data_IF_692104458396
#
_entry.id   IF_692104458396
#
_cell.length_a   1.000
_cell.length_b   1.000
_cell.length_c   1.000
_cell.angle_alpha   90.00
_cell.angle_beta   90.00
_cell.angle_gamma   90.00
#
_symmetry.space_group_name_H-M   'P 1'
#
loop_
_entity.id
_entity.type
_entity.pdbx_description
1 polymer ?
#
# COMPACT_ATOMS: atom_id res chain seq x y z
N UNK A 1 -15.84 -3.44 -28.15
CA UNK A 1 -16.29 -3.49 -27.32
C UNK A 1 -17.63 -4.73 -26.20
N UNK A 2 -17.55 -5.49 -27.42
CA UNK A 2 -17.70 -7.04 -26.88
C UNK A 2 -17.06 -7.60 -26.06
N UNK A 3 -15.81 -8.02 -26.51
CA UNK A 3 -14.69 -8.60 -25.47
C UNK A 3 -14.80 -7.95 -24.11
N UNK A 4 -14.44 -6.38 -23.48
CA UNK A 4 -14.67 -5.49 -22.98
C UNK A 4 -15.63 -6.22 -21.59
N UNK A 5 -16.72 -6.27 -22.32
CA UNK A 5 -17.81 -6.13 -21.67
C UNK A 5 -18.29 -7.54 -21.17
N UNK A 6 -17.63 -8.88 -21.62
CA UNK A 6 -17.63 -10.39 -21.55
C UNK A 6 -16.70 -10.28 -20.44
N UNK A 7 -15.92 -9.54 -20.68
CA UNK A 7 -14.43 -10.22 -19.42
C UNK A 7 -15.50 -9.26 -18.11
N UNK A 8 -15.78 -8.23 -18.34
CA UNK A 8 -16.34 -7.52 -16.93
C UNK A 8 -17.45 -8.49 -16.60
N UNK A 9 -18.05 -9.05 -17.48
CA UNK A 9 -19.32 -9.68 -16.92
C UNK A 9 -18.88 -11.35 -16.41
N UNK A 10 -17.76 -12.25 -16.67
CA UNK A 10 -17.25 -12.75 -16.37
C UNK A 10 -16.32 -12.64 -14.94
N UNK A 11 -15.58 -11.28 -14.73
CA UNK A 11 -15.04 -10.83 -14.24
C UNK A 11 -15.63 -10.36 -12.78
N UNK A 12 -16.84 -10.16 -12.60
CA UNK A 12 -17.60 -10.20 -11.93
C UNK A 12 -18.80 -11.07 -11.53
N UNK A 13 -18.95 -12.51 -11.55
CA UNK A 13 -19.14 -13.66 -11.67
C UNK A 13 -19.44 -13.52 -10.15
N UNK A 14 -20.55 -14.00 -9.33
CA UNK A 14 -20.89 -14.40 -8.20
C UNK A 14 -19.75 -15.34 -7.48
N UNK A 15 -19.50 -15.95 -8.41
CA UNK A 15 -18.33 -17.33 -7.98
C UNK A 15 -17.45 -17.03 -7.59
N UNK A 16 -16.74 -15.78 -8.27
CA UNK A 16 -15.34 -15.10 -8.17
C UNK A 16 -15.50 -14.18 -7.10
N UNK A 17 -16.77 -13.62 -6.80
CA UNK A 17 -17.20 -12.74 -5.70
C UNK A 17 -16.64 -13.33 -3.94
N UNK A 18 -17.35 -15.06 -4.23
CA UNK A 18 -16.93 -15.83 -2.67
C UNK A 18 -15.74 -15.98 -2.95
N UNK A 19 -14.92 -16.54 -3.94
CA UNK A 19 -13.59 -16.66 -3.93
C UNK A 19 -12.59 -15.71 -3.55
N UNK A 20 -12.48 -14.79 -3.91
CA UNK A 20 -12.30 -13.43 -3.40
C UNK A 20 -12.70 -12.93 -1.81
N UNK A 21 -13.83 -12.71 -1.47
CA UNK A 21 -14.19 -12.56 -0.05
C UNK A 21 -14.03 -13.81 0.40
N UNK A 22 -13.56 -14.99 0.54
CA UNK A 22 -13.07 -16.34 1.62
C UNK A 22 -11.45 -15.70 2.01
N UNK A 23 -10.64 -15.23 1.06
CA UNK A 23 -9.58 -14.97 0.88
C UNK A 23 -9.31 -13.26 1.91
N UNK A 24 -9.99 -12.49 1.06
CA UNK A 24 -10.28 -11.20 2.45
C UNK A 24 -10.73 -11.18 3.77
N UNK A 25 -11.47 -12.35 4.00
CA UNK A 25 -11.92 -12.60 5.47
C UNK A 25 -10.70 -13.49 5.90
N UNK A 26 -10.03 -14.38 5.65
CA UNK A 26 -8.55 -14.87 6.05
C UNK A 26 -7.90 -13.73 6.26
N UNK A 27 -8.24 -12.57 5.56
CA UNK A 27 -6.82 -11.50 5.64
C UNK A 27 -7.13 -10.71 6.98
N UNK A 28 -8.48 -10.67 7.19
CA UNK A 28 -9.28 -9.71 8.00
C UNK A 28 -8.75 -10.74 9.61
N UNK A 29 -9.17 -12.58 9.56
CA UNK A 29 -8.92 -13.17 10.54
C UNK A 29 -7.52 -12.56 11.06
N UNK A 30 -6.27 -13.03 10.30
CA UNK A 30 -4.94 -12.66 10.32
C UNK A 30 -5.03 -11.63 11.47
N UNK A 31 -5.37 -10.39 10.61
CA UNK A 31 -5.26 -8.93 11.10
C UNK A 31 -5.68 -9.28 12.95
N UNK A 32 -7.09 -9.63 13.03
CA UNK A 32 -7.13 -9.75 14.23
C UNK A 32 -6.86 -10.57 14.71
N UNK A 33 -5.74 -11.82 15.01
CA UNK A 33 -5.27 -12.40 15.51
C UNK A 33 -3.79 -11.75 15.70
N UNK A 34 -3.10 -11.64 14.55
CA UNK A 34 -1.75 -10.61 15.31
C UNK A 34 -2.35 -9.49 16.22
N UNK A 35 -3.20 -8.72 16.14
CA UNK A 35 -3.47 -7.86 16.82
C UNK A 35 -3.83 -8.29 18.34
N UNK A 36 -4.31 -9.77 18.37
CA UNK A 36 -4.42 -10.16 19.60
C UNK A 36 -2.85 -10.99 20.18
N UNK A 37 -2.31 -11.44 19.46
CA UNK A 37 -0.98 -11.62 19.75
C UNK A 37 -0.29 -10.74 20.17
N UNK A 38 0.33 -9.20 19.83
CA UNK A 38 0.87 -8.19 19.81
C UNK A 38 0.32 -7.69 21.23
N UNK A 39 -1.65 -7.50 22.12
CA UNK A 39 -1.99 -7.37 23.26
C UNK A 39 -0.88 -8.64 24.06
N UNK A 40 -0.92 -9.45 23.68
CA UNK A 40 -0.43 -11.01 24.47
C UNK A 40 1.01 -10.15 24.97
N UNK A 41 1.67 -10.38 23.92
CA UNK A 41 3.38 -10.06 23.82
C UNK A 41 3.65 -8.40 24.99
N UNK A 42 3.15 -7.85 24.44
CA UNK A 42 2.87 -6.40 25.17
C UNK A 42 2.93 -6.58 26.63
N UNK A 43 1.50 -7.29 26.46
CA UNK A 43 1.66 -7.72 28.30
C UNK A 43 3.28 -8.74 29.40
N UNK A 44 3.20 -9.78 28.48
CA UNK A 44 4.47 -10.34 28.83
C UNK A 44 5.51 -9.45 28.85
N UNK A 45 6.17 -8.63 27.91
CA UNK A 45 7.08 -7.55 27.64
C UNK A 45 6.88 -6.27 28.96
N UNK A 46 5.85 -6.48 29.80
CA UNK A 46 5.63 -5.29 30.72
C UNK A 46 5.64 -3.91 30.10
N UNK A 47 5.36 -3.71 29.06
CA UNK A 47 4.72 -2.68 28.78
C UNK A 47 3.44 -1.95 28.87
N UNK A 48 3.04 -0.99 29.57
CA UNK A 48 2.37 -0.16 29.98
C UNK A 48 0.97 0.22 29.04
N UNK A 49 -0.33 -0.47 29.62
CA UNK A 49 -1.49 -0.46 28.72
C UNK A 49 -1.39 0.88 28.52
N UNK A 50 -0.98 2.17 28.86
CA UNK A 50 -1.40 3.53 28.29
C UNK A 50 -0.90 3.27 26.73
N UNK A 51 0.62 3.39 26.92
CA UNK A 51 1.44 2.97 25.87
C UNK A 51 0.96 2.37 24.44
N UNK A 52 0.39 1.06 24.88
CA UNK A 52 0.14 0.18 23.55
C UNK A 52 -1.06 0.61 23.34
N UNK A 53 -1.98 0.95 24.23
CA UNK A 53 -3.44 1.69 23.54
C UNK A 53 -3.05 3.08 22.88
N UNK A 54 -2.54 3.81 23.37
CA UNK A 54 -2.01 5.03 22.40
C UNK A 54 -1.44 4.55 20.99
N UNK A 55 -0.28 3.60 21.16
CA UNK A 55 0.39 3.18 20.13
C UNK A 55 -0.55 2.55 19.21
N UNK A 56 -1.75 2.06 19.21
CA UNK A 56 -2.66 1.14 18.53
C UNK A 56 -3.70 2.19 17.86
N UNK A 57 -3.95 3.03 18.77
CA UNK A 57 -4.79 3.93 18.46
C UNK A 57 -4.04 5.11 17.16
N UNK A 58 -2.90 5.55 17.32
CA UNK A 58 -1.93 6.37 16.47
C UNK A 58 -1.47 5.60 15.12
N UNK A 59 -1.62 4.47 15.20
CA UNK A 59 -1.91 3.21 14.19
C UNK A 59 -2.86 3.25 13.48
N UNK A 60 -3.90 2.86 14.02
CA UNK A 60 -5.12 3.13 13.39
C UNK A 60 -6.15 4.16 12.62
N UNK A 61 -5.31 5.49 13.16
CA UNK A 61 -5.83 6.72 12.86
C UNK A 61 -4.97 7.18 11.65
N UNK A 62 -3.65 6.30 11.50
CA UNK A 62 -2.90 7.14 10.44
C UNK A 62 -2.70 5.91 9.16
N UNK A 63 -3.02 5.24 9.29
CA UNK A 63 -3.56 3.91 8.36
C UNK A 63 -5.07 4.33 7.82
N UNK A 64 -6.01 5.58 8.08
CA UNK A 64 -6.90 6.00 7.09
C UNK A 64 -6.31 6.56 5.84
N UNK A 65 -5.11 7.66 5.82
CA UNK A 65 -4.74 8.04 5.18
C UNK A 65 -4.31 7.19 3.73
N UNK A 66 -3.34 6.15 3.54
CA UNK A 66 -2.92 5.51 2.84
C UNK A 66 -4.27 4.29 2.69
N UNK A 67 -4.97 4.57 3.28
CA UNK A 67 -6.33 3.18 3.01
C UNK A 67 -6.84 3.99 2.19
N UNK A 68 -7.09 5.35 2.27
CA UNK A 68 -8.41 6.48 1.25
C UNK A 68 -7.50 6.37 -0.10
N UNK A 69 -5.78 6.21 -0.51
CA UNK A 69 -5.63 6.70 -1.59
C UNK A 69 -5.51 4.84 -2.48
N UNK A 70 -5.19 3.95 -1.27
CA UNK A 70 -5.83 2.14 -1.87
C UNK A 70 -6.87 2.41 -2.60
N UNK A 71 -7.83 3.10 -1.94
CA UNK A 71 -9.45 2.53 -2.06
C UNK A 71 -9.53 3.57 -3.80
N UNK A 72 -8.92 4.76 -4.30
CA UNK A 72 -9.21 5.37 -5.05
C UNK A 72 -8.59 4.57 -6.36
N UNK A 73 -7.49 3.85 -5.69
CA UNK A 73 -6.83 3.08 -7.36
C UNK A 73 -7.60 1.58 -7.49
N UNK A 74 -8.78 1.52 -6.34
CA UNK A 74 -9.37 0.49 -6.71
C UNK A 74 -10.52 0.33 -7.69
N UNK A 75 -11.29 1.56 -7.21
CA UNK A 75 -11.84 2.45 -8.07
C UNK A 75 -12.10 2.56 -9.85
N UNK A 76 -10.41 2.67 -10.18
CA UNK A 76 -9.96 2.35 -11.19
C UNK A 76 -9.24 1.31 -11.60
N UNK A 77 -9.20 0.85 -11.06
CA UNK A 77 -8.96 -0.98 -11.27
C UNK A 77 -10.02 -1.81 -11.17
N UNK A 78 -10.99 -1.51 -10.80
CA UNK A 78 -12.76 -1.86 -11.48
C UNK A 78 -13.31 -2.22 -12.39
N UNK A 79 -12.96 -1.08 -12.99
CA UNK A 79 -13.42 -1.03 -14.58
C UNK A 79 -12.44 -1.85 -15.43
N UNK A 80 -11.46 -2.11 -14.74
CA UNK A 80 -10.58 -2.63 -15.62
C UNK A 80 -10.59 -4.39 -15.90
N UNK A 81 -10.36 -4.75 -14.43
CA UNK A 81 -10.01 -6.60 -13.91
C UNK A 81 -10.81 -7.11 -13.22
N UNK A 82 -12.04 -6.02 -13.06
CA UNK A 82 -13.53 -6.94 -12.49
C UNK A 82 -12.87 -6.19 -10.76
N UNK A 83 -14.72 -6.48 -10.38
CA UNK A 83 -14.59 -5.31 -8.97
C UNK A 83 -14.34 -6.74 -7.94
N UNK A 84 -14.35 -7.85 -8.38
CA UNK A 84 -13.84 -9.04 -6.62
C UNK A 84 -12.46 -8.89 -6.66
N UNK A 85 -11.56 -8.79 -8.01
CA UNK A 85 -10.46 -8.99 -8.19
C UNK A 85 -9.43 -7.41 -7.61
N UNK A 86 -10.30 -6.69 -8.04
CA UNK A 86 -9.86 -5.48 -7.39
C UNK A 86 -9.88 -5.24 -6.20
N UNK A 87 -10.92 -5.60 -5.50
CA UNK A 87 -11.07 -5.75 -4.01
C UNK A 87 -10.06 -6.99 -3.22
N UNK A 88 -9.85 -8.02 -3.57
CA UNK A 88 -9.21 -9.03 -3.31
C UNK A 88 -7.64 -8.61 -3.00
N UNK A 89 -7.29 -7.81 -3.90
CA UNK A 89 -5.78 -7.28 -3.98
C UNK A 89 -5.06 -6.42 -2.97
N UNK A 90 -5.94 -5.07 -3.58
CA UNK A 90 -6.02 -4.05 -2.32
C UNK A 90 -6.48 -4.27 -0.88
N UNK A 91 -7.14 -5.51 -0.75
CA UNK A 91 -7.11 -6.17 0.71
C UNK A 91 -6.10 -6.74 1.48
N UNK A 92 -5.13 -7.36 0.28
CA UNK A 92 -3.86 -7.88 0.66
C UNK A 92 -2.81 -7.05 0.94
N UNK A 93 -2.29 -6.47 -0.55
CA UNK A 93 -1.39 -6.29 -0.50
C UNK A 93 -0.95 -4.42 -0.24
N UNK A 94 -2.19 -4.20 -0.25
CA UNK A 94 -2.38 -2.53 0.28
C UNK A 94 -1.73 -1.74 -0.55
N UNK A 95 -0.67 -2.10 -1.54
CA UNK A 95 0.33 -1.30 -2.03
C UNK A 95 -0.34 -0.97 -4.02
N UNK A 96 -1.07 -0.32 -3.78
CA UNK A 96 -2.27 -0.19 -4.88
C UNK A 96 -1.40 0.50 -6.51
N UNK A 97 -0.11 1.55 -6.09
CA UNK A 97 0.79 1.49 -7.15
C UNK A 97 1.85 0.53 -7.99
N UNK A 98 1.48 -0.21 -7.00
CA UNK A 98 2.78 -1.94 -7.56
C UNK A 98 1.77 -2.65 -8.20
N UNK A 99 0.39 -2.95 -7.65
CA UNK A 99 -0.49 -3.61 -8.05
C UNK A 99 -1.27 -3.19 -9.38
N UNK A 100 -0.98 -1.79 -9.66
CA UNK A 100 -1.62 -1.44 -11.24
C UNK A 100 0.09 -0.97 -12.03
N UNK A 101 1.15 -1.24 -11.66
CA UNK A 101 2.00 -1.37 -12.42
C UNK A 101 2.10 -3.01 -12.65
N UNK A 102 1.59 -3.92 -12.19
CA UNK A 102 1.96 -5.62 -12.43
C UNK A 102 1.34 -5.89 -13.58
N UNK A 103 -0.44 -4.91 -13.00
CA UNK A 103 -1.43 -4.79 -14.20
C UNK A 103 -1.15 -4.48 -15.49
N UNK A 104 -0.30 -3.26 -15.61
CA UNK A 104 0.08 -2.91 -16.48
C UNK A 104 1.16 -3.49 -17.30
N UNK A 105 2.21 -3.68 -17.06
CA UNK A 105 3.18 -5.12 -17.31
C UNK A 105 2.31 -6.36 -18.06
N UNK A 106 1.45 -6.45 -17.20
CA UNK A 106 1.02 -8.25 -17.76
C UNK A 106 0.33 -8.07 -18.84
N UNK A 107 -0.37 -6.67 -19.26
CA UNK A 107 -1.37 -6.32 -19.98
C UNK A 107 -0.63 -6.39 -21.03
N UNK A 108 0.35 -5.17 -20.98
CA UNK A 108 1.25 -4.99 -22.43
C UNK A 108 2.24 -6.28 -22.66
N UNK A 109 2.47 -7.12 -22.13
CA UNK A 109 3.43 -8.75 -22.05
C UNK A 109 2.22 -9.18 -22.71
N UNK A 110 1.05 -9.63 -22.55
CA UNK A 110 0.08 -10.34 -23.32
C UNK A 110 -0.59 -9.21 -24.94
N UNK A 111 0.33 -8.23 -25.39
CA UNK A 111 0.12 -7.56 -26.21
C UNK A 111 -1.18 -6.27 -26.40
N UNK A 112 -1.55 -5.96 -25.07
CA UNK A 112 -2.72 -5.39 -24.97
C UNK A 112 -2.12 -4.26 -24.02
N UNK A 113 -3.56 -3.13 -23.74
CA UNK A 113 -3.18 -2.79 -22.74
C UNK A 113 -4.68 -2.57 -21.39
N UNK A 114 -4.11 -1.99 -20.29
CA UNK A 114 -5.21 -2.07 -19.39
C UNK A 114 -6.31 -1.67 -20.04
N UNK A 115 -7.79 -1.91 -19.84
CA UNK A 115 -9.06 -1.17 -19.99
C UNK A 115 -8.92 -0.88 -21.61
N UNK A 116 -7.80 -1.31 -23.01
CA UNK A 116 -8.33 -1.43 -24.04
C UNK A 116 -9.10 -2.38 -25.05
N UNK A 117 -9.60 -2.14 -26.34
CA UNK A 117 -10.29 -2.47 -27.32
C UNK A 117 -10.17 -3.95 -26.85
N UNK A 118 -8.81 -4.34 -27.07
CA UNK A 118 -8.01 -5.61 -27.37
C UNK A 118 -7.63 -6.48 -25.78
N UNK A 119 -8.50 -5.91 -24.32
CA UNK A 119 -8.20 -6.45 -23.35
C UNK A 119 -9.81 -7.96 -23.41
N UNK A 120 -8.91 -8.95 -23.82
CA UNK A 120 -9.72 -10.35 -23.81
C UNK A 120 -9.32 -11.13 -22.64
N UNK A 121 -10.20 -12.38 -22.45
CA UNK A 121 -10.12 -13.04 -21.55
C UNK A 121 -8.95 -13.62 -21.44
N UNK A 122 -8.34 -14.03 -22.30
CA UNK A 122 -6.77 -14.20 -22.25
C UNK A 122 -5.52 -13.01 -20.95
N UNK A 123 -6.06 -11.58 -21.74
CA UNK A 123 -5.53 -11.08 -21.15
C UNK A 123 -5.30 -10.94 -19.55
N UNK A 124 -6.77 -10.61 -19.67
CA UNK A 124 -6.92 -10.89 -18.35
C UNK A 124 -6.75 -12.04 -17.42
N UNK A 125 -6.74 -12.94 -17.40
CA UNK A 125 -6.29 -14.45 -16.95
C UNK A 125 -4.74 -14.25 -16.45
N UNK A 126 -3.87 -13.82 -18.10
CA UNK A 126 -2.68 -13.17 -17.15
C UNK A 126 -2.22 -12.49 -16.73
N UNK A 127 -3.14 -11.39 -16.54
CA UNK A 127 -2.72 -9.97 -15.73
C UNK A 127 -2.92 -10.29 -14.31
N UNK A 128 -4.12 -11.29 -13.93
CA UNK A 128 -4.81 -11.56 -13.13
C UNK A 128 -3.18 -12.49 -11.85
N UNK A 129 -2.55 -13.58 -12.87
CA UNK A 129 -1.57 -14.28 -12.88
C UNK A 129 -0.23 -13.23 -12.42
N UNK A 130 0.19 -12.63 -13.45
CA UNK A 130 1.03 -11.69 -13.25
C UNK A 130 1.27 -11.46 -11.70
N UNK A 131 -0.52 -10.35 -11.33
CA UNK A 131 -0.62 -9.95 -10.44
C UNK A 131 -0.80 -10.68 -9.29
N UNK A 132 -0.84 -11.89 -9.12
CA UNK A 132 -0.75 -13.07 -7.88
C UNK A 132 0.71 -13.42 -8.09
N UNK A 133 1.73 -13.86 -8.91
CA UNK A 133 2.97 -13.70 -8.42
C UNK A 133 3.66 -12.59 -7.83
N UNK A 134 3.27 -11.48 -7.93
CA UNK A 134 3.93 -10.17 -7.45
C UNK A 134 3.96 -10.52 -5.98
N UNK A 135 2.56 -11.03 -5.81
CA UNK A 135 2.12 -10.84 -4.23
C UNK A 135 3.06 -11.97 -3.56
N UNK A 136 3.14 -13.23 -3.87
CA UNK A 136 3.88 -14.46 -4.01
C UNK A 136 5.24 -14.49 -3.95
N UNK A 137 5.84 -13.33 -4.88
CA UNK A 137 7.42 -13.17 -4.57
C UNK A 137 7.84 -11.99 -2.93
N UNK A 138 6.84 -11.41 -2.30
CA UNK A 138 7.14 -11.04 -1.09
C UNK A 138 7.08 -12.04 -0.13
N UNK A 139 6.00 -12.64 -0.10
CA UNK A 139 6.22 -14.10 0.58
C UNK A 139 6.97 -14.79 0.82
N UNK A 140 7.62 -15.18 -0.44
CA UNK A 140 9.11 -15.95 -0.40
C UNK A 140 10.17 -15.76 -0.37
N UNK A 141 10.19 -14.34 -0.72
CA UNK A 141 11.17 -13.67 -0.30
C UNK A 141 11.56 -13.34 1.50
N UNK A 142 10.51 -13.30 1.98
CA UNK A 142 10.31 -12.75 3.55
C UNK A 142 10.40 -13.82 4.06
N UNK A 143 9.49 -15.18 4.12
CA UNK A 143 9.53 -16.09 4.22
C UNK A 143 11.30 -16.91 4.22
N UNK A 144 12.15 -16.61 3.64
CA UNK A 144 13.09 -17.65 3.10
C UNK A 144 14.24 -16.74 3.96
N UNK A 145 14.28 -15.43 3.85
CA UNK A 145 15.63 -14.72 4.31
C UNK A 145 14.90 -13.79 5.45
N UNK A 146 13.65 -13.82 5.81
CA UNK A 146 13.74 -12.93 6.78
C UNK A 146 14.36 -13.91 8.33
N UNK A 147 14.86 -14.66 8.39
CA UNK A 147 16.52 -15.31 9.73
C UNK A 147 17.18 -14.78 9.17
N UNK A 148 17.48 -15.15 8.19
CA UNK A 148 18.94 -14.00 7.43
C UNK A 148 19.44 -12.95 7.92
N UNK A 149 18.27 -12.65 7.20
CA UNK A 149 18.51 -10.73 7.60
C UNK A 149 18.61 -10.26 8.84
N UNK A 150 17.43 -10.74 10.21
CA UNK A 150 17.69 -10.94 11.32
C UNK A 150 18.92 -10.77 11.76
N UNK A 151 19.49 -12.29 11.42
CA UNK A 151 21.10 -12.49 12.09
C UNK A 151 21.90 -11.41 11.12
N UNK A 152 22.11 -10.74 10.16
CA UNK A 152 23.09 -9.99 9.37
C UNK A 152 22.34 -8.66 9.83
N UNK A 153 21.39 -8.23 10.27
CA UNK A 153 21.12 -6.69 11.39
C UNK A 153 21.59 -6.89 12.53
N UNK A 154 21.67 -7.74 13.18
CA UNK A 154 22.12 -8.15 14.53
C UNK A 154 23.53 -7.96 14.12
N UNK A 155 24.36 -8.71 13.41
CA UNK A 155 25.63 -8.34 12.99
C UNK A 155 26.08 -7.45 12.74
N UNK A 156 25.61 -6.82 12.09
CA UNK A 156 25.94 -4.92 11.15
C UNK A 156 25.85 -4.39 13.03
N UNK A 157 24.46 -4.63 13.81
CA UNK A 157 24.51 -3.90 14.59
C UNK A 157 25.44 -4.01 16.01
N UNK A 158 25.97 -4.98 15.73
CA UNK A 158 26.61 -5.55 17.07
C UNK A 158 26.49 -5.00 18.26
N UNK A 159 25.17 -4.93 18.70
CA UNK A 159 24.22 -4.89 19.95
C UNK A 159 23.64 -3.42 20.16
N UNK A 160 24.42 -2.76 19.58
CA UNK A 160 24.02 -0.95 19.73
C UNK A 160 22.50 -0.75 19.21
N UNK A 161 21.79 -0.73 19.91
CA UNK A 161 20.34 -0.50 19.71
C UNK A 161 20.24 1.17 18.36
N UNK A 162 20.98 2.23 18.66
CA UNK A 162 20.75 2.97 17.95
C UNK A 162 21.19 3.23 16.80
N UNK A 163 22.64 2.06 16.69
CA UNK A 163 23.21 2.03 15.12
C UNK A 163 21.53 1.13 14.30
N UNK A 164 21.02 -0.30 14.91
CA UNK A 164 19.81 -0.74 14.74
C UNK A 164 18.78 0.07 14.31
N UNK A 165 18.48 1.42 15.16
CA UNK A 165 17.55 1.97 14.20
C UNK A 165 18.11 3.12 13.33
N UNK A 166 19.60 2.96 13.21
CA UNK A 166 19.70 4.06 11.97
C UNK A 166 19.43 3.87 10.69
N UNK A 167 20.57 1.92 10.77
CA UNK A 167 20.02 1.13 9.72
C UNK A 167 18.83 0.57 9.01
N UNK A 168 17.55 0.42 10.45
CA UNK A 168 16.25 0.79 10.07
C UNK A 168 15.75 2.11 9.29
N UNK A 169 15.74 3.15 10.02
CA UNK A 169 15.33 4.43 9.30
C UNK A 169 15.99 4.16 7.71
N UNK A 170 17.25 4.39 7.29
CA UNK A 170 18.11 4.20 6.35
C UNK A 170 17.17 3.53 5.39
N UNK A 171 17.21 2.09 5.65
CA UNK A 171 16.37 1.09 5.05
C UNK A 171 14.56 1.51 4.48
N UNK A 172 14.15 1.83 5.59
CA UNK A 172 12.85 2.55 5.15
C UNK A 172 13.03 3.79 4.35
N UNK A 173 13.94 4.89 4.28
CA UNK A 173 14.14 6.38 3.52
C UNK A 173 14.50 5.18 1.92
N UNK A 174 15.36 4.49 2.24
CA UNK A 174 15.63 3.74 0.77
C UNK A 174 14.49 3.16 -0.17
N UNK A 175 13.76 2.51 0.69
CA UNK A 175 12.60 1.70 0.21
C UNK A 175 11.70 3.19 -0.47
N UNK A 176 11.20 3.86 0.83
CA UNK A 176 10.08 4.99 0.10
C UNK A 176 10.61 6.25 -0.37
N UNK A 177 11.96 6.08 -0.86
CA UNK A 177 12.70 7.12 -1.71
C UNK A 177 12.35 6.57 -2.97
N UNK A 178 12.52 5.28 -2.93
CA UNK A 178 12.59 4.47 -4.41
C UNK A 178 11.48 4.63 -4.75
N UNK A 179 10.77 4.19 -3.85
CA UNK A 179 9.77 4.36 -4.61
C UNK A 179 8.77 6.09 -4.77
N UNK A 180 9.19 6.68 -4.46
CA UNK A 180 8.90 8.14 -4.52
C UNK A 180 9.39 8.41 -5.56
N UNK A 181 10.96 8.11 -6.04
CA UNK A 181 11.67 8.40 -7.16
C UNK A 181 10.80 8.18 -8.58
N UNK A 182 10.36 7.04 -8.55
CA UNK A 182 9.53 6.34 -9.00
C UNK A 182 8.02 6.81 -9.83
N UNK A 183 7.75 7.38 -8.96
CA UNK A 183 6.41 7.90 -9.03
C UNK A 183 6.43 9.95 -9.35
N UNK A 184 8.03 10.17 -8.74
CA UNK A 184 8.12 11.69 -9.65
C UNK A 184 8.57 11.14 -11.01
N UNK A 185 9.18 10.34 -11.67
CA UNK A 185 8.90 10.01 -13.11
C UNK A 185 8.42 10.10 -14.31
N UNK A 186 6.80 9.69 -13.25
CA UNK A 186 5.58 9.39 -14.01
C UNK A 186 4.93 10.39 -14.92
N UNK A 187 5.31 11.42 -14.05
CA UNK A 187 4.10 12.76 -14.00
C UNK A 187 4.72 14.21 -13.13
N UNK A 188 4.67 15.64 -13.44
CA UNK A 188 4.96 16.56 -13.39
C UNK A 188 3.69 16.91 -11.56
N UNK A 189 2.66 16.14 -12.19
CA UNK A 189 1.70 16.40 -10.70
C UNK A 189 2.30 15.32 -9.62
N UNK A 190 2.39 14.08 -10.27
CA UNK A 190 2.97 13.14 -8.95
C UNK A 190 4.41 13.82 -8.24
N UNK A 191 5.44 14.86 -9.05
CA UNK A 191 5.86 15.26 -8.30
C UNK A 191 5.33 16.57 -7.38
N UNK A 192 4.52 17.15 -7.69
CA UNK A 192 4.08 18.09 -7.13
C UNK A 192 3.40 17.64 -6.25
N UNK A 193 3.17 16.48 -5.68
CA UNK A 193 2.02 15.70 -4.68
C UNK A 193 3.23 14.86 -3.99
N UNK A 194 4.33 14.74 -3.82
CA UNK A 194 5.60 14.57 -3.39
C UNK A 194 6.21 16.03 -2.57
N UNK A 195 6.06 16.80 -3.73
CA UNK A 195 7.20 17.78 -2.60
C UNK A 195 6.29 19.13 -1.90
N UNK A 196 4.60 18.70 -2.27
CA UNK A 196 3.69 19.25 -1.05
C UNK A 196 3.37 18.58 -0.41
N UNK A 197 3.66 17.29 -0.21
CA UNK A 197 3.05 16.58 0.94
C UNK A 197 4.05 15.83 1.83
N UNK A 198 5.66 16.19 1.00
CA UNK A 198 6.47 16.48 1.85
C UNK A 198 6.95 17.54 2.97
N UNK A 199 6.50 18.47 2.51
CA UNK A 199 6.64 20.59 3.14
C UNK A 199 5.61 20.24 4.00
N UNK A 200 3.83 20.01 3.32
CA UNK A 200 3.14 19.91 4.50
C UNK A 200 3.12 19.46 5.46
N UNK A 201 4.05 17.90 5.74
CA UNK A 201 4.54 17.13 6.49
C UNK A 201 5.38 17.90 7.59
N UNK A 202 6.65 18.37 6.90
CA UNK A 202 7.30 18.86 8.01
C UNK A 202 6.94 19.96 8.62
N UNK A 203 5.73 21.31 8.25
CA UNK A 203 5.11 21.93 8.32
C UNK A 203 4.40 21.59 9.98
N UNK A 204 3.86 20.66 9.21
CA UNK A 204 2.71 19.92 10.43
C UNK A 204 3.56 19.75 11.87
N UNK A 205 4.62 18.37 11.76
CA UNK A 205 5.44 18.25 12.54
C UNK A 205 6.30 19.26 13.61
N UNK A 206 6.76 19.79 12.75
CA UNK A 206 7.71 21.04 13.45
C UNK A 206 6.88 22.44 13.86
N UNK A 207 5.70 22.72 13.21
CA UNK A 207 4.83 23.94 13.23
C UNK A 207 3.50 23.54 14.71
N UNK A 208 3.47 22.90 14.15
CA UNK A 208 1.89 22.69 14.37
C UNK A 208 1.72 21.55 16.21
N UNK A 209 2.46 20.06 15.25
CA UNK A 209 2.74 18.93 16.22
C UNK A 209 3.02 19.97 17.58
N UNK A 210 3.83 20.88 18.06
CA UNK A 210 4.56 21.51 19.31
C UNK A 210 3.31 22.19 20.09
N UNK A 211 2.37 22.44 19.28
CA UNK A 211 1.66 23.62 19.86
C UNK A 211 0.26 22.79 19.93
N UNK A 212 -0.08 21.80 19.04
CA UNK A 212 -1.63 21.08 19.39
C UNK A 212 -0.53 19.30 19.17
N UNK A 213 -0.46 19.04 20.48
CA UNK A 213 0.23 17.51 20.14
C UNK A 213 -0.62 16.10 19.42
N UNK A 214 -1.91 16.50 20.02
CA UNK A 214 -2.86 15.66 19.64
C UNK A 214 -2.93 15.78 18.01
N UNK A 215 -2.43 16.71 17.42
CA UNK A 215 -2.21 16.39 15.86
C UNK A 215 -1.56 15.56 15.65
N UNK A 216 -0.73 15.09 15.55
CA UNK A 216 0.39 14.12 15.58
C UNK A 216 0.08 12.61 14.48
N UNK A 217 -1.24 12.35 15.47
CA UNK A 217 -1.93 11.24 14.62
C UNK A 217 -2.47 11.26 13.35
N UNK A 218 -2.82 12.60 13.08
CA UNK A 218 -3.66 13.40 11.73
C UNK A 218 -2.81 13.45 11.07
N UNK A 219 -1.04 13.66 11.30
CA UNK A 219 -0.72 14.91 10.66
C UNK A 219 0.01 14.22 9.11
N UNK A 220 -0.01 12.89 9.18
CA UNK A 220 0.50 12.01 8.08
C UNK A 220 -1.24 12.44 7.17
N UNK A 221 -1.84 11.76 7.41
CA UNK A 221 -3.41 11.86 6.84
C UNK A 221 -3.81 13.28 6.39
N UNK A 222 -3.10 14.47 7.12
CA UNK A 222 -3.53 15.84 6.63
C UNK A 222 -1.98 15.71 5.78
N UNK A 223 -1.60 15.34 5.77
CA UNK A 223 -0.26 15.80 5.04
C UNK A 223 -0.41 14.99 3.36
N UNK A 224 -1.11 13.82 3.42
CA UNK A 224 -1.42 13.12 2.27
C UNK A 224 -2.82 13.86 1.59
N UNK A 225 -3.65 14.15 2.35
CA UNK A 225 -4.63 14.74 1.34
C UNK A 225 -4.32 16.05 0.78
N UNK A 226 -3.62 17.08 1.55
CA UNK A 226 -2.63 18.50 1.08
C UNK A 226 -2.26 18.00 -0.15
N UNK A 227 -1.36 16.74 -0.10
CA UNK A 227 -0.36 16.49 -1.29
C UNK A 227 -1.20 16.19 -2.83
N UNK A 228 -2.95 15.28 -2.62
CA UNK A 228 -3.51 14.81 -3.21
C UNK A 228 -3.94 15.92 -3.84
N UNK A 229 -4.66 16.95 -3.05
CA UNK A 229 -5.11 18.04 -3.58
C UNK A 229 -4.51 19.20 -4.50
N UNK A 230 -2.84 19.15 -4.25
CA UNK A 230 -2.18 20.04 -5.02
C UNK A 230 -1.91 19.22 -6.09
N UNK A 231 -1.49 17.82 -6.24
CA UNK A 231 -1.69 17.56 -7.75
C UNK A 231 -3.08 17.49 -8.72
N UNK A 232 -4.10 17.22 -8.05
CA UNK A 232 -5.41 17.14 -8.78
C UNK A 232 -5.92 18.35 -9.29
N UNK A 233 -5.43 19.90 -8.42
CA UNK A 233 -5.56 21.53 -9.13
C UNK A 233 -4.24 21.66 -9.48
N UNK A 234 -3.14 21.00 -9.92
CA UNK A 234 -2.31 21.20 -11.24
C UNK A 234 -2.64 20.66 -12.48
N UNK A 235 -3.37 19.25 -12.09
CA UNK A 235 -3.43 18.83 -13.33
C UNK A 235 -5.23 19.05 -13.73
N UNK A 236 -5.91 19.53 -13.22
CA UNK A 236 -7.04 20.49 -13.81
C UNK A 236 -7.22 21.68 -13.92
N UNK A 237 -5.69 22.58 -13.84
CA UNK A 237 -5.39 23.77 -14.32
C UNK A 237 -4.75 23.39 -15.39
N UNK A 238 -4.09 22.62 -15.62
CA UNK A 238 -2.43 22.48 -16.82
C UNK A 238 -3.28 21.39 -17.73
N UNK A 239 -4.89 20.62 -17.46
CA UNK A 239 -5.45 20.19 -18.82
C UNK A 239 -6.34 21.00 -19.72
#
# INVERSE_FOLDING_TARGET
MESLQEVMRIGNQPMVWALCAVTVVVSLVQSLLFTRLAKRTAREAQISPEITKTAFRVGLISAIGPAIGVFIVMVGLMATIGSPMAWLRLSIIGAAPTELTAATLAAEAAGSGLGKENFTLQVMAVTWFAMALNGCGWLLVSGLFAPYLEKLREKMGGGDTKWLAAIGGAASLGVFGYLCSNEIRRGTGNMLAALTGAVAMVFLVKCVVPKHPKLTEYALGIAMLFGMACAVIHDVVMM
#
